data_IF_606246845063
#
_entry.id   IF_606246845063
#
_cell.length_a   1.000
_cell.length_b   1.000
_cell.length_c   1.000
_cell.angle_alpha   90.00
_cell.angle_beta   90.00
_cell.angle_gamma   90.00
#
_symmetry.space_group_name_H-M   'P 1'
#
loop_
_entity.id
_entity.type
_entity.pdbx_description
1 polymer ?
#
# COMPACT_ATOMS: atom_id res chain seq x y z
N UNK A 1 -24.11 2.90 -17.23
CA UNK A 1 -24.06 3.07 -18.72
C UNK A 1 -23.79 1.33 -19.17
N UNK A 2 -23.81 1.00 -20.53
CA UNK A 2 -23.45 -0.10 -21.61
C UNK A 2 -22.47 0.05 -21.95
N UNK A 3 -21.56 -1.42 -22.04
CA UNK A 3 -20.43 -1.42 -22.83
C UNK A 3 -20.79 -1.73 -23.99
N UNK A 4 -20.00 -1.54 -25.50
CA UNK A 4 -20.12 -2.05 -26.08
C UNK A 4 -18.53 -2.17 -26.45
N UNK A 5 -18.96 -3.68 -26.99
CA UNK A 5 -17.72 -4.81 -27.42
C UNK A 5 -16.81 -4.30 -28.63
N UNK A 6 -17.90 -3.72 -29.88
CA UNK A 6 -17.62 -3.69 -30.93
C UNK A 6 -16.61 -2.20 -31.12
N UNK A 7 -17.49 -1.10 -30.81
CA UNK A 7 -16.89 -0.08 -30.34
C UNK A 7 -15.88 0.15 -29.13
N UNK A 8 -15.72 -0.74 -28.38
CA UNK A 8 -14.54 -0.74 -27.13
C UNK A 8 -15.01 0.20 -26.42
N UNK A 9 -15.48 1.03 -26.04
CA UNK A 9 -16.71 2.02 -25.39
C UNK A 9 -17.49 2.03 -24.75
N UNK A 10 -18.20 2.87 -23.72
CA UNK A 10 -19.39 2.96 -22.93
C UNK A 10 -20.35 4.09 -23.66
N UNK A 11 -21.32 3.26 -23.43
CA UNK A 11 -22.79 3.72 -24.25
C UNK A 11 -23.79 4.11 -23.23
N UNK A 12 -24.10 5.13 -23.39
CA UNK A 12 -25.16 5.61 -21.94
C UNK A 12 -26.26 5.07 -22.14
N UNK A 13 -26.64 5.03 -21.41
CA UNK A 13 -27.96 4.52 -20.83
C UNK A 13 -28.08 3.20 -20.80
N UNK A 14 -29.17 2.12 -21.31
CA UNK A 14 -29.19 1.02 -20.77
C UNK A 14 -30.02 0.40 -22.84
N UNK A 15 -29.78 1.09 -23.51
CA UNK A 15 -31.04 0.79 -24.12
C UNK A 15 -30.02 0.15 -25.61
N UNK A 16 -29.07 0.35 -25.59
CA UNK A 16 -27.90 -0.52 -26.27
C UNK A 16 -27.70 -1.92 -25.56
N UNK A 17 -27.66 -3.14 -26.46
CA UNK A 17 -26.81 -4.56 -26.16
C UNK A 17 -25.93 -4.50 -25.49
N UNK A 18 -25.31 -5.28 -24.26
CA UNK A 18 -24.24 -5.54 -23.94
C UNK A 18 -24.09 -5.19 -22.47
N UNK A 19 -23.09 -5.39 -21.95
CA UNK A 19 -22.70 -5.42 -20.41
C UNK A 19 -23.09 -4.36 -19.80
N UNK A 20 -23.93 -4.40 -18.59
CA UNK A 20 -24.25 -2.96 -18.19
C UNK A 20 -23.21 -2.90 -16.95
N UNK A 21 -23.12 -1.08 -17.08
CA UNK A 21 -22.17 -0.92 -15.79
C UNK A 21 -22.42 -0.08 -15.12
N UNK A 22 -22.40 -0.13 -14.25
CA UNK A 22 -23.16 1.04 -12.92
C UNK A 22 -21.86 2.20 -13.07
N UNK A 23 -21.97 3.29 -13.36
CA UNK A 23 -21.11 4.62 -13.37
C UNK A 23 -21.46 5.39 -12.71
N UNK A 24 -20.61 6.29 -12.61
CA UNK A 24 -20.76 7.88 -12.06
C UNK A 24 -21.13 8.84 -12.93
N UNK A 25 -21.56 8.91 -14.71
CA UNK A 25 -21.21 9.61 -15.89
C UNK A 25 -22.02 10.69 -15.65
N UNK A 26 -23.12 10.69 -14.83
CA UNK A 26 -24.07 12.18 -14.49
C UNK A 26 -22.99 13.11 -13.44
N UNK A 27 -22.25 12.40 -12.87
CA UNK A 27 -21.96 13.46 -12.01
C UNK A 27 -20.70 13.89 -12.07
N UNK A 28 -19.66 13.09 -12.90
CA UNK A 28 -18.49 13.48 -13.38
C UNK A 28 -18.68 13.98 -14.86
N UNK A 29 -19.46 13.72 -15.61
CA UNK A 29 -19.18 13.92 -17.08
C UNK A 29 -20.39 14.87 -17.70
N UNK A 30 -21.33 14.58 -17.13
CA UNK A 30 -22.67 15.82 -17.45
C UNK A 30 -22.76 16.25 -16.11
N UNK A 31 -21.82 16.89 -15.20
CA UNK A 31 -22.26 17.50 -13.73
C UNK A 31 -23.25 18.09 -13.40
N UNK A 32 -23.81 17.14 -13.32
CA UNK A 32 -25.37 16.93 -12.26
C UNK A 32 -25.14 18.12 -10.85
N UNK A 33 -23.63 17.36 -10.61
CA UNK A 33 -23.45 17.95 -9.58
C UNK A 33 -22.05 18.59 -9.76
N UNK A 34 -21.85 19.76 -9.19
CA UNK A 34 -20.21 20.43 -9.24
C UNK A 34 -18.88 19.67 -8.35
N UNK A 35 -19.77 18.36 -8.21
CA UNK A 35 -18.75 17.42 -6.89
C UNK A 35 -17.20 17.80 -7.21
N UNK A 36 -16.67 17.77 -8.21
CA UNK A 36 -15.44 17.64 -9.10
C UNK A 36 -14.92 19.11 -8.10
N UNK A 37 -15.40 19.79 -8.72
CA UNK A 37 -15.18 21.41 -8.20
C UNK A 37 -14.95 21.64 -6.87
N UNK A 38 -16.05 21.26 -6.07
CA UNK A 38 -16.47 21.47 -5.08
C UNK A 38 -15.05 20.28 -3.85
N UNK A 39 -14.67 19.03 -4.30
CA UNK A 39 -13.79 18.42 -3.49
C UNK A 39 -12.15 18.92 -4.07
N UNK A 40 -11.94 19.49 -5.15
CA UNK A 40 -10.91 20.10 -5.63
C UNK A 40 -10.78 21.44 -4.85
N UNK A 41 -11.93 22.34 -4.33
CA UNK A 41 -11.56 23.17 -3.41
C UNK A 41 -11.12 22.92 -2.24
N UNK A 42 -12.37 22.22 -1.60
CA UNK A 42 -11.98 21.56 -0.44
C UNK A 42 -10.21 20.89 -0.10
N UNK A 43 -9.54 20.13 -0.98
CA UNK A 43 -8.72 19.42 -0.70
C UNK A 43 -7.74 20.86 -0.80
N UNK A 44 -7.80 21.73 -1.63
CA UNK A 44 -6.83 23.15 -1.44
C UNK A 44 -6.69 23.94 -0.19
N UNK A 45 -8.21 23.86 0.39
CA UNK A 45 -7.94 24.37 1.91
C UNK A 45 -7.90 23.83 2.58
N UNK A 46 -7.73 22.21 2.67
CA UNK A 46 -7.58 21.49 3.89
C UNK A 46 -5.92 21.36 3.91
N UNK A 47 -5.49 21.15 2.56
CA UNK A 47 -3.94 21.32 2.35
C UNK A 47 -3.15 22.73 2.84
N UNK A 48 -4.01 23.80 2.62
CA UNK A 48 -3.61 25.01 3.01
C UNK A 48 -3.58 25.58 4.65
N UNK A 49 -4.31 24.84 5.44
CA UNK A 49 -4.98 25.26 6.43
C UNK A 49 -3.75 23.85 7.18
N UNK A 50 -3.33 22.54 6.63
CA UNK A 50 -2.98 21.45 7.56
C UNK A 50 -1.41 21.88 6.81
N UNK A 51 -1.04 22.33 6.20
CA UNK A 51 0.37 22.89 5.67
C UNK A 51 1.01 21.66 4.86
N UNK A 52 0.05 20.58 4.45
CA UNK A 52 0.89 19.16 3.87
C UNK A 52 -0.25 18.76 3.55
N UNK A 53 -0.47 17.66 2.31
CA UNK A 53 -1.23 17.11 1.40
C UNK A 53 -2.33 16.54 2.14
N UNK A 54 -3.64 16.22 2.04
CA UNK A 54 -4.24 15.81 2.62
C UNK A 54 -5.29 15.11 2.07
N UNK A 55 -6.06 13.59 2.67
CA UNK A 55 -7.29 12.87 1.99
C UNK A 55 -8.14 13.45 2.60
N UNK A 56 -8.93 13.63 1.70
CA UNK A 56 -10.81 13.65 2.26
C UNK A 56 -11.43 12.36 2.25
N UNK A 57 -12.22 12.22 3.15
CA UNK A 57 -13.33 11.20 3.19
C UNK A 57 -15.35 11.95 3.37
N UNK A 58 -15.80 11.79 2.15
CA UNK A 58 -17.31 12.19 2.11
C UNK A 58 -18.22 11.35 1.86
N UNK A 59 -19.04 11.83 1.98
CA UNK A 59 -20.24 11.42 1.56
C UNK A 59 -21.21 11.98 0.65
N UNK A 60 -22.29 12.08 -0.32
CA UNK A 60 -23.05 12.46 -1.10
C UNK A 60 -24.63 12.28 -1.12
N UNK A 61 -26.07 12.34 -0.64
CA UNK A 61 -26.84 12.07 -0.59
C UNK A 61 -27.65 12.99 -0.84
N UNK A 62 -28.92 12.60 -1.43
CA UNK A 62 -30.03 13.56 -2.10
C UNK A 62 -31.44 12.36 -2.31
N UNK A 63 -32.53 13.37 -2.30
CA UNK A 63 -34.11 12.00 -2.44
C UNK A 63 -34.42 12.71 -4.37
N UNK A 64 -35.19 11.33 -4.66
CA UNK A 64 -35.48 11.25 -5.70
C UNK A 64 -34.07 11.18 -7.14
N UNK A 65 -34.78 11.34 -8.31
CA UNK A 65 -34.13 11.27 -9.25
C UNK A 65 -33.23 12.03 -9.69
N UNK A 66 -33.21 13.59 -9.23
CA UNK A 66 -32.21 15.00 -9.54
C UNK A 66 -32.20 15.11 -8.09
N UNK A 67 -30.56 15.56 -8.44
CA UNK A 67 -29.77 16.04 -7.16
C UNK A 67 -30.04 17.37 -6.43
N UNK A 68 -31.48 18.16 -5.99
CA UNK A 68 -31.78 18.97 -6.05
C UNK A 68 -31.72 19.83 -4.34
N UNK A 69 -31.68 18.28 -3.97
CA UNK A 69 -31.80 18.55 -2.62
C UNK A 69 -30.03 18.06 -2.03
N UNK A 70 -29.47 17.58 -2.69
CA UNK A 70 -28.22 17.16 -2.39
C UNK A 70 -27.34 17.83 -0.77
N UNK A 71 -27.19 16.93 -0.11
CA UNK A 71 -26.45 16.87 0.96
C UNK A 71 -24.78 16.49 1.08
N UNK A 72 -23.97 17.32 0.54
CA UNK A 72 -22.29 16.90 0.98
C UNK A 72 -21.96 16.99 2.47
N UNK A 73 -21.70 15.97 3.03
CA UNK A 73 -20.93 15.69 4.44
C UNK A 73 -19.54 15.79 4.29
N UNK A 74 -18.71 16.29 5.12
CA UNK A 74 -17.31 15.93 5.19
C UNK A 74 -17.07 15.30 5.71
N UNK A 75 -16.69 13.78 6.09
CA UNK A 75 -16.66 12.45 6.39
C UNK A 75 -15.27 12.74 7.99
N UNK A 76 -14.45 13.19 7.26
CA UNK A 76 -13.23 13.02 7.71
C UNK A 76 -12.20 14.00 6.45
N UNK A 77 -10.91 14.38 6.81
CA UNK A 77 -9.90 15.59 6.57
C UNK A 77 -8.72 14.51 7.14
N UNK A 78 -7.88 14.07 6.47
CA UNK A 78 -6.59 13.17 7.14
C UNK A 78 -5.38 14.11 6.58
N UNK A 79 -4.12 14.34 7.01
CA UNK A 79 -3.68 14.76 6.40
C UNK A 79 -2.27 13.42 6.04
N UNK A 80 -1.71 13.58 4.67
CA UNK A 80 -1.19 12.70 3.94
C UNK A 80 0.57 12.99 4.63
N UNK A 81 0.74 12.36 5.86
CA UNK A 81 1.72 12.33 6.30
C UNK A 81 2.62 11.52 5.29
N UNK A 82 3.87 11.60 4.52
CA UNK A 82 4.72 11.05 4.29
C UNK A 82 6.33 11.29 3.71
N UNK A 83 6.13 11.95 5.11
CA UNK A 83 7.78 12.12 5.21
C UNK A 83 8.53 11.46 6.30
N UNK A 84 9.16 10.73 6.14
CA UNK A 84 10.01 9.60 6.84
C UNK A 84 11.22 9.90 6.76
N UNK A 85 11.64 11.03 7.53
CA UNK A 85 12.96 11.82 7.87
C UNK A 85 13.03 13.24 7.17
N UNK A 86 14.27 14.04 6.90
CA UNK A 86 14.85 15.33 7.07
C UNK A 86 14.36 15.33 5.12
N UNK A 87 14.53 16.44 4.60
CA UNK A 87 13.85 16.55 2.91
C UNK A 87 15.54 16.41 2.38
N UNK A 88 16.07 14.93 2.34
CA UNK A 88 17.52 14.49 2.02
C UNK A 88 16.68 14.37 0.74
N UNK A 89 17.78 14.89 -0.25
CA UNK A 89 17.87 14.23 -1.30
C UNK A 89 18.54 12.87 -1.66
N UNK A 90 17.02 12.46 -2.23
CA UNK A 90 16.79 10.81 -2.60
C UNK A 90 18.22 10.10 -3.35
N UNK A 91 19.16 9.22 -2.87
CA UNK A 91 20.67 8.68 -3.61
C UNK A 91 19.67 8.14 -4.87
N UNK A 92 20.77 7.88 -5.56
CA UNK A 92 20.54 7.33 -6.89
C UNK A 92 20.28 5.75 -6.85
N UNK A 93 19.54 5.42 -7.31
CA UNK A 93 19.42 3.66 -7.06
C UNK A 93 20.48 3.07 -7.75
N UNK A 94 21.71 2.24 -6.98
CA UNK A 94 22.71 1.66 -7.20
C UNK A 94 22.21 0.09 -8.13
N UNK A 95 23.07 -0.61 -8.63
CA UNK A 95 22.97 -1.51 -9.38
C UNK A 95 22.83 -2.70 -8.50
N UNK A 96 21.63 -3.44 -9.27
CA UNK A 96 20.95 -4.60 -8.86
C UNK A 96 21.59 -5.78 -7.79
N UNK A 97 23.01 -5.95 -7.99
CA UNK A 97 23.64 -6.46 -7.59
C UNK A 97 23.71 -6.72 -5.92
N UNK A 98 23.76 -4.92 -5.51
CA UNK A 98 24.37 -4.39 -4.21
C UNK A 98 22.38 -4.24 -3.72
N UNK A 99 21.54 -4.69 -4.24
CA UNK A 99 19.79 -4.55 -3.83
C UNK A 99 19.61 -5.64 -2.90
N UNK A 100 19.05 -5.34 -1.57
CA UNK A 100 18.12 -6.57 -1.55
C UNK A 100 16.61 -6.28 -1.87
N UNK A 101 16.15 -5.23 -2.49
CA UNK A 101 14.63 -4.89 -2.74
C UNK A 101 15.03 -4.16 -3.81
N UNK A 102 13.79 -4.02 -4.67
CA UNK A 102 13.72 -2.79 -5.55
C UNK A 102 12.20 -2.55 -5.98
N UNK A 103 11.16 -1.47 -5.90
CA UNK A 103 9.95 -1.93 -6.24
C UNK A 103 9.76 -0.14 -6.89
N UNK A 104 9.32 -0.14 -8.43
CA UNK A 104 8.35 0.53 -9.29
C UNK A 104 6.89 1.29 -7.98
N UNK A 105 6.35 0.76 -6.83
CA UNK A 105 5.13 1.07 -6.22
C UNK A 105 5.43 0.99 -5.14
N UNK A 106 5.91 2.54 -4.47
CA UNK A 106 6.17 3.25 -3.12
C UNK A 106 5.17 4.03 -2.87
N UNK A 107 5.19 4.24 -1.42
CA UNK A 107 4.33 4.89 -0.92
C UNK A 107 5.30 5.16 0.43
N UNK A 108 5.76 6.56 0.77
CA UNK A 108 6.61 7.12 1.45
C UNK A 108 7.66 8.37 0.97
N UNK A 109 8.44 9.11 1.57
CA UNK A 109 9.39 9.71 0.81
C UNK A 109 10.37 9.89 1.82
N UNK A 110 11.89 9.76 1.63
CA UNK A 110 12.82 10.11 2.74
C UNK A 110 13.50 8.23 2.83
N UNK A 111 14.73 8.72 3.77
CA UNK A 111 15.66 7.50 4.37
C UNK A 111 15.62 7.04 5.31
N UNK A 112 15.32 5.93 5.80
CA UNK A 112 15.51 4.87 6.63
C UNK A 112 17.01 3.99 6.98
N UNK A 113 17.80 4.22 7.88
CA UNK A 113 19.43 3.78 7.73
C UNK A 113 19.31 2.99 9.22
N UNK A 114 18.70 2.51 9.94
CA UNK A 114 19.02 2.22 11.47
C UNK A 114 17.96 0.87 11.26
N UNK A 115 18.02 0.37 10.49
CA UNK A 115 17.25 -1.27 10.63
C UNK A 115 18.10 -2.18 10.42
N UNK A 116 18.36 -3.10 10.75
CA UNK A 116 19.29 -4.54 10.79
C UNK A 116 18.04 -5.66 10.99
N UNK A 117 16.81 -5.70 11.03
CA UNK A 117 16.59 -6.78 11.13
C UNK A 117 15.24 -6.69 9.61
N UNK A 118 15.06 -8.06 9.24
CA UNK A 118 13.76 -8.22 7.99
C UNK A 118 13.03 -9.68 8.71
N UNK A 119 12.00 -9.42 9.02
CA UNK A 119 10.88 -10.37 8.73
C UNK A 119 10.03 -10.43 7.96
N UNK A 120 10.51 -11.92 7.25
CA UNK A 120 9.52 -12.43 5.81
C UNK A 120 9.09 -13.65 5.75
N UNK A 121 8.48 -13.55 5.04
CA UNK A 121 7.19 -14.89 4.30
C UNK A 121 8.34 -15.51 3.54
N UNK A 122 8.46 -16.66 3.44
CA UNK A 122 8.85 -17.49 2.47
C UNK A 122 7.89 -17.14 1.40
N UNK A 123 8.12 -16.90 0.07
CA UNK A 123 6.76 -16.97 -0.87
C UNK A 123 7.14 -18.38 -1.23
N UNK A 124 8.47 -19.58 -1.83
CA UNK A 124 8.16 -20.76 -1.84
C UNK A 124 7.46 -21.39 -1.35
N UNK A 125 7.16 -21.39 0.14
CA UNK A 125 6.55 -22.17 0.94
C UNK A 125 4.98 -21.50 1.67
N UNK A 126 4.59 -20.77 0.97
CA UNK A 126 3.37 -20.07 1.01
C UNK A 126 2.51 -20.86 0.37
N UNK A 127 1.46 -21.04 1.70
CA UNK A 127 0.20 -21.48 1.86
C UNK A 127 -1.13 -20.89 2.35
N UNK A 128 -2.16 -20.60 1.50
CA UNK A 128 -3.44 -19.22 1.69
C UNK A 128 -4.07 -20.00 2.90
N UNK A 129 -3.85 -21.49 2.89
CA UNK A 129 -4.48 -22.42 3.64
C UNK A 129 -4.11 -22.14 5.27
N UNK A 130 -2.50 -21.73 5.45
CA UNK A 130 -2.00 -21.58 7.10
C UNK A 130 -1.93 -20.16 7.47
N UNK A 131 -2.41 -18.75 6.82
CA UNK A 131 -2.56 -17.45 6.99
C UNK A 131 -2.90 -17.09 8.39
N UNK A 132 -3.41 -17.86 9.11
CA UNK A 132 -3.37 -17.56 10.64
C UNK A 132 -2.32 -18.32 11.64
N UNK A 133 -1.77 -19.31 11.24
CA UNK A 133 -0.32 -20.08 11.63
C UNK A 133 0.59 -18.47 11.56
N UNK A 134 0.69 -18.10 10.09
CA UNK A 134 1.33 -16.98 9.51
C UNK A 134 1.41 -15.88 10.64
N UNK A 135 0.12 -15.63 10.63
CA UNK A 135 0.25 -14.18 11.19
C UNK A 135 0.26 -14.49 12.84
N UNK A 136 0.32 -15.48 13.73
CA UNK A 136 0.75 -15.95 15.02
C UNK A 136 2.17 -15.73 14.88
N UNK A 137 2.93 -16.81 14.01
CA UNK A 137 4.59 -16.72 13.80
C UNK A 137 4.90 -15.04 13.70
N UNK A 138 4.61 -14.21 12.63
CA UNK A 138 4.65 -13.02 12.40
C UNK A 138 4.63 -11.83 13.51
N UNK A 139 3.68 -12.36 14.12
CA UNK A 139 3.16 -11.62 15.97
C UNK A 139 4.14 -11.34 16.81
N UNK A 140 4.90 -13.02 16.84
CA UNK A 140 5.78 -13.14 17.84
C UNK A 140 6.83 -12.68 17.89
N UNK A 141 7.39 -12.67 16.59
CA UNK A 141 8.58 -12.27 16.02
C UNK A 141 8.80 -10.70 16.34
N UNK A 142 7.66 -9.98 16.10
CA UNK A 142 7.45 -8.69 16.12
C UNK A 142 7.32 -8.29 17.49
N UNK A 143 6.91 -9.10 18.10
CA UNK A 143 6.65 -8.99 20.25
C UNK A 143 8.32 -8.82 20.17
N UNK A 144 9.17 -10.13 20.33
CA UNK A 144 10.86 -10.07 20.11
C UNK A 144 11.21 -8.85 19.54
N UNK A 145 11.24 -8.48 19.11
CA UNK A 145 11.76 -7.38 18.62
C UNK A 145 11.29 -5.77 19.35
N UNK A 146 9.92 -6.21 19.21
CA UNK A 146 9.64 -5.13 20.36
C UNK A 146 10.10 -4.82 21.61
N UNK A 147 10.24 -6.27 22.86
CA UNK A 147 11.08 -6.09 23.68
C UNK A 147 12.41 -5.82 23.52
N UNK A 148 13.05 -6.13 22.47
CA UNK A 148 14.58 -5.47 21.80
C UNK A 148 14.58 -3.54 21.76
N UNK A 149 13.37 -3.03 21.56
CA UNK A 149 13.32 -1.66 21.16
C UNK A 149 13.76 -1.82 19.79
N UNK A 150 13.78 -3.32 18.81
CA UNK A 150 14.22 -2.53 17.71
C UNK A 150 13.25 -2.72 16.12
N UNK A 151 13.39 -1.77 15.19
CA UNK A 151 12.81 -2.03 14.14
C UNK A 151 13.05 -2.58 12.99
N UNK A 152 11.89 -3.32 11.96
CA UNK A 152 12.62 -3.96 11.33
C UNK A 152 11.68 -3.96 10.15
N UNK A 153 12.16 -4.32 8.53
CA UNK A 153 11.32 -4.32 7.37
C UNK A 153 10.35 -5.75 7.11
N UNK A 154 9.07 -5.44 6.66
CA UNK A 154 8.34 -6.92 6.61
C UNK A 154 7.91 -6.97 5.19
N UNK A 155 8.44 -7.85 5.09
CA UNK A 155 7.83 -8.65 3.87
C UNK A 155 7.36 -9.98 3.68
N UNK A 156 6.09 -9.71 2.76
CA UNK A 156 5.93 -10.77 2.16
C UNK A 156 4.58 -11.39 1.31
N UNK A 157 4.06 -12.83 0.70
CA UNK A 157 3.15 -12.44 -0.42
C UNK A 157 1.69 -12.33 0.21
N UNK A 158 1.01 -11.65 -0.65
CA UNK A 158 -0.39 -10.89 -0.77
C UNK A 158 -0.70 -9.76 0.07
N UNK A 159 -1.86 -9.09 0.46
CA UNK A 159 -2.08 -8.33 1.21
C UNK A 159 -1.79 -8.43 2.59
N UNK A 160 -1.18 -7.50 3.46
CA UNK A 160 -0.94 -7.53 4.80
C UNK A 160 -2.51 -6.89 5.55
N UNK A 161 -3.27 -7.16 6.57
CA UNK A 161 -4.34 -7.06 7.03
C UNK A 161 -5.48 -7.37 6.52
N UNK A 162 -5.54 -8.02 5.38
CA UNK A 162 -6.35 -8.50 5.11
C UNK A 162 -7.27 -9.54 5.68
N UNK A 163 -8.81 -8.61 5.87
CA UNK A 163 -9.96 -10.02 6.34
C UNK A 163 -10.19 -11.14 5.30
N UNK A 164 -10.19 -11.06 4.35
CA UNK A 164 -9.65 -11.99 3.00
C UNK A 164 -8.53 -13.36 3.18
N UNK A 165 -8.53 -14.34 4.09
CA UNK A 165 -7.56 -15.06 3.61
C UNK A 165 -6.81 -15.49 2.52
N UNK A 166 -8.04 -15.78 1.85
CA UNK A 166 -7.45 -15.99 -0.06
C UNK A 166 -6.69 -14.43 -0.63
N UNK A 167 -6.18 -13.63 0.31
CA UNK A 167 -6.13 -12.22 -0.38
C UNK A 167 -4.70 -12.07 0.36
N UNK A 168 -4.15 -12.52 1.69
CA UNK A 168 -3.40 -12.40 2.34
C UNK A 168 -3.21 -12.57 3.99
N UNK A 169 -2.10 -12.50 4.36
CA UNK A 169 -1.57 -12.62 6.01
C UNK A 169 -2.84 -11.64 6.31
N UNK A 170 -3.63 -12.21 7.43
CA UNK A 170 -4.28 -10.86 8.37
C UNK A 170 -4.35 -10.60 10.08
N UNK A 171 -2.68 -9.93 9.64
CA UNK A 171 -2.22 -9.46 10.81
C UNK A 171 -3.26 -7.91 11.03
N UNK A 172 -3.43 -7.95 12.23
CA UNK A 172 -3.63 -6.41 13.17
C UNK A 172 -2.20 -5.43 12.82
N UNK A 173 -3.07 -3.96 12.73
CA UNK A 173 -1.35 -2.90 12.99
C UNK A 173 -1.08 -3.12 13.94
N UNK A 174 -1.69 -3.70 15.51
CA UNK A 174 -0.91 -3.47 16.61
C UNK A 174 0.07 -4.76 16.83
N UNK A 175 0.17 -5.76 15.60
CA UNK A 175 0.85 -7.27 15.32
C UNK A 175 1.60 -6.75 15.09
N UNK A 176 1.94 -5.44 13.89
CA UNK A 176 3.30 -5.12 13.00
C UNK A 176 3.48 -3.96 13.08
N UNK A 177 3.13 -3.33 13.96
CA UNK A 177 3.63 -1.88 14.12
C UNK A 177 5.32 -1.40 14.48
N UNK A 178 5.90 -3.07 14.34
CA UNK A 178 7.28 -3.03 14.90
C UNK A 178 7.82 -2.68 13.05
N UNK A 179 6.88 -2.45 12.39
CA UNK A 179 7.60 -1.92 11.02
C UNK A 179 8.04 -1.06 10.79
N UNK A 180 9.10 -0.56 9.70
CA UNK A 180 9.10 1.01 9.16
C UNK A 180 9.20 0.95 7.86
N UNK A 181 8.63 -0.62 6.93
CA UNK A 181 9.00 -0.71 5.82
C UNK A 181 8.06 -1.73 5.50
N UNK A 182 6.55 -2.04 5.07
CA UNK A 182 6.14 -3.18 4.56
C UNK A 182 5.54 -3.71 3.23
N UNK A 183 6.03 -4.52 2.55
CA UNK A 183 6.66 -4.60 1.04
C UNK A 183 5.39 -6.10 0.83
N UNK A 184 4.44 -5.51 0.39
CA UNK A 184 3.67 -6.95 -0.26
C UNK A 184 4.06 -7.07 -1.42
N UNK A 185 4.60 -8.66 -1.80
CA UNK A 185 5.05 -9.45 -2.85
C UNK A 185 3.77 -10.10 -3.70
N UNK A 186 3.66 -10.03 -5.10
CA UNK A 186 2.41 -10.37 -6.09
C UNK A 186 2.92 -12.00 -6.00
N UNK A 187 1.79 -12.84 -5.71
CA UNK A 187 2.08 -14.27 -5.80
C UNK A 187 1.33 -14.76 -7.03
N UNK A 188 1.08 -13.57 -7.87
CA UNK A 188 0.81 -14.34 -9.49
C UNK A 188 -0.42 -13.12 -10.45
N UNK A 189 -0.57 -13.72 -11.70
CA UNK A 189 -1.61 -13.01 -12.51
C UNK A 189 -3.30 -13.12 -11.59
N UNK A 190 -3.41 -11.46 -11.21
CA UNK A 190 -5.46 -11.75 -10.43
C UNK A 190 -4.76 -11.31 -9.29
N UNK A 191 -3.45 -10.90 -8.62
CA UNK A 191 -3.35 -10.70 -7.50
C UNK A 191 -4.07 -8.72 -6.99
N UNK A 192 -4.89 -8.93 -5.98
CA UNK A 192 -5.73 -7.99 -5.83
C UNK A 192 -4.91 -6.82 -5.64
N UNK A 193 -5.28 -5.77 -6.03
CA UNK A 193 -4.71 -4.50 -5.99
C UNK A 193 -4.17 -4.04 -4.24
N UNK A 194 -2.64 -2.88 -4.70
CA UNK A 194 -2.15 -3.19 -3.30
C UNK A 194 -3.43 -2.91 -1.87
N UNK A 195 -3.06 -3.09 -0.89
CA UNK A 195 -3.52 -2.74 0.16
C UNK A 195 -4.18 -0.77 0.60
N UNK A 196 -4.36 0.29 -0.38
CA UNK A 196 -4.45 1.24 -0.95
C UNK A 196 -5.80 1.41 -0.44
N UNK A 197 -6.13 2.50 0.73
CA UNK A 197 -7.38 2.63 0.81
C UNK A 197 -8.53 2.01 1.99
N UNK A 198 -7.58 0.90 2.41
CA UNK A 198 -7.90 0.13 4.36
C UNK A 198 -7.53 1.35 5.13
N UNK A 199 -8.41 0.75 6.36
CA UNK A 199 -8.01 0.99 7.81
C UNK A 199 -6.83 0.98 8.10
N UNK A 200 -6.12 -0.26 7.64
CA UNK A 200 -4.81 -0.90 7.90
C UNK A 200 -3.87 -0.25 7.02
N UNK A 201 -3.98 0.72 6.10
CA UNK A 201 -3.21 1.60 5.33
C UNK A 201 -3.28 2.69 5.59
N UNK A 202 -4.53 3.45 6.25
CA UNK A 202 -4.58 4.58 7.11
C UNK A 202 -3.58 4.10 8.01
N UNK A 203 -3.30 4.31 9.06
CA UNK A 203 -2.13 4.00 10.20
C UNK A 203 -1.19 4.05 9.37
N UNK A 204 -0.73 3.00 8.68
CA UNK A 204 0.72 2.84 8.02
C UNK A 204 1.22 4.64 7.61
N UNK A 205 0.32 5.10 6.64
CA UNK A 205 0.88 6.55 6.15
C UNK A 205 0.81 7.41 7.11
N UNK A 206 -0.16 7.15 9.00
CA UNK A 206 -0.20 8.28 9.51
C UNK A 206 1.02 8.17 10.31
N UNK A 207 1.61 7.01 10.83
CA UNK A 207 2.79 6.42 11.14
C UNK A 207 3.98 6.35 11.07
N UNK A 208 4.52 6.90 9.86
CA UNK A 208 5.19 7.31 8.97
C UNK A 208 5.66 5.83 8.55
N UNK A 209 4.92 4.72 8.23
CA UNK A 209 5.23 3.51 7.96
C UNK A 209 5.66 3.45 6.56
N UNK A 210 6.68 3.11 6.10
CA UNK A 210 6.82 3.15 4.46
C UNK A 210 6.26 1.85 4.13
N UNK A 211 5.59 2.37 2.59
CA UNK A 211 5.08 0.67 2.53
C UNK A 211 5.58 0.80 0.57
N UNK A 212 5.79 -0.56 -0.02
CA UNK A 212 6.22 -1.03 -0.93
C UNK A 212 4.90 -1.84 -1.71
N UNK A 213 5.33 -2.57 -2.58
CA UNK A 213 4.40 -3.46 -3.77
C UNK A 213 5.47 -3.94 -4.64
N UNK A 214 5.94 -5.07 -4.63
CA UNK A 214 6.73 -6.10 -5.78
C UNK A 214 5.76 -6.71 -6.55
N UNK A 215 5.72 -6.06 -7.66
CA UNK A 215 5.41 -7.41 -8.83
C UNK A 215 5.87 -8.26 -9.47
N UNK A 216 5.11 -9.41 -9.56
CA UNK A 216 5.78 -10.13 -10.71
C UNK A 216 5.70 -10.04 -11.84
N UNK A 217 5.43 -9.22 -12.63
CA UNK A 217 5.31 -9.14 -13.74
C UNK A 217 6.02 -7.33 -14.32
N UNK A 218 6.38 -6.44 -13.21
CA UNK A 218 7.39 -5.79 -13.21
C UNK A 218 8.78 -6.00 -13.62
N UNK A 219 9.24 -5.30 -14.98
CA UNK A 219 10.39 -5.96 -15.35
C UNK A 219 11.63 -5.26 -14.40
N UNK A 220 11.07 -4.34 -13.51
CA UNK A 220 12.30 -3.58 -12.93
C UNK A 220 11.62 -4.10 -11.08
N UNK A 221 11.36 -4.38 -10.81
CA UNK A 221 10.76 -5.00 -9.15
C UNK A 221 11.81 -6.26 -8.99
N UNK A 222 12.43 -6.17 -7.56
CA UNK A 222 13.21 -7.49 -7.58
C UNK A 222 13.42 -7.89 -5.78
N UNK A 223 13.27 -8.80 -5.54
CA UNK A 223 13.90 -9.44 -4.02
C UNK A 223 14.74 -10.12 -4.33
N UNK A 224 16.03 -10.35 -3.38
CA UNK A 224 16.83 -10.79 -3.03
C UNK A 224 16.62 -12.34 -2.07
N UNK A 225 16.02 -13.27 -2.23
CA UNK A 225 15.83 -14.11 -1.85
C UNK A 225 16.61 -15.16 -0.75
N UNK A 226 17.41 -15.40 -1.66
CA UNK A 226 18.73 -16.10 -1.48
C UNK A 226 19.77 -15.52 -0.72
N UNK A 227 19.48 -14.03 -0.93
CA UNK A 227 20.32 -13.30 0.27
C UNK A 227 19.71 -13.31 1.64
N UNK A 228 18.67 -13.53 1.60
CA UNK A 228 17.59 -13.29 2.89
C UNK A 228 17.19 -14.99 3.22
N UNK A 229 17.58 -16.02 2.99
CA UNK A 229 17.82 -17.46 3.19
C UNK A 229 18.65 -17.43 3.91
N UNK A 230 20.02 -17.45 3.28
CA UNK A 230 21.67 -17.30 3.90
C UNK A 230 21.93 -16.72 5.24
N UNK A 231 21.09 -15.28 5.28
CA UNK A 231 20.84 -14.59 6.61
C UNK A 231 19.54 -14.79 7.57
N UNK A 232 19.25 -15.75 7.32
CA UNK A 232 17.70 -15.59 8.30
C UNK A 232 17.94 -17.03 9.15
N UNK A 233 17.59 -16.86 10.31
CA UNK A 233 17.70 -17.96 11.27
C UNK A 233 16.55 -18.62 11.22
N UNK A 234 16.71 -19.68 11.21
CA UNK A 234 14.84 -21.32 11.27
C UNK A 234 15.35 -21.58 10.31
N UNK A 235 14.12 -22.85 9.82
CA UNK A 235 13.60 -23.48 8.17
C UNK A 235 12.17 -22.85 8.33
N UNK A 236 11.63 -22.01 9.32
CA UNK A 236 10.17 -22.24 9.23
C UNK A 236 10.00 -21.49 7.65
N UNK A 237 7.85 -20.94 7.72
CA UNK A 237 7.38 -20.32 6.73
C UNK A 237 7.74 -18.82 7.01
N UNK A 238 8.01 -17.86 7.80
CA UNK A 238 8.26 -16.94 8.95
C UNK A 238 9.94 -16.68 9.13
N UNK A 239 10.06 -16.25 8.42
CA UNK A 239 11.60 -15.90 9.31
C UNK A 239 12.11 -14.85 9.61
N UNK A 240 13.19 -14.20 10.33
CA UNK A 240 13.96 -13.63 10.93
C UNK A 240 15.09 -13.63 10.12
N UNK A 241 15.72 -12.73 9.28
CA UNK A 241 16.97 -12.06 8.73
C UNK A 241 17.54 -10.83 9.87
N UNK A 242 18.88 -11.40 10.61
CA UNK A 242 19.58 -9.82 11.34
C UNK A 242 20.48 -10.09 10.79
N UNK A 243 21.19 -8.45 10.41
CA UNK A 243 21.81 -8.24 9.68
C UNK A 243 23.33 -7.48 10.81
N UNK A 244 24.69 -7.62 10.62
CA UNK A 244 25.68 -6.27 11.29
C UNK A 244 25.49 -5.30 10.39
N UNK A 245 25.66 -4.93 9.65
CA UNK A 245 25.09 -3.86 9.12
C UNK A 245 23.56 -3.52 8.87
N UNK A 246 23.26 -2.16 9.13
CA UNK A 246 22.09 -1.56 8.81
C UNK A 246 21.71 -1.56 7.09
N UNK A 247 20.95 -1.70 7.03
CA UNK A 247 19.97 -1.63 5.73
C UNK A 247 19.77 -0.34 5.30
N UNK A 248 19.98 0.24 4.35
CA UNK A 248 19.61 1.61 3.49
C UNK A 248 18.30 1.55 2.73
N UNK A 249 17.23 1.70 3.29
CA UNK A 249 15.84 1.56 2.90
C UNK A 249 15.73 3.30 2.38
N UNK A 250 15.69 3.55 1.24
CA UNK A 250 14.97 4.63 0.33
C UNK A 250 13.78 4.70 -0.07
N UNK A 251 13.11 5.50 -0.19
CA UNK A 251 11.70 5.70 -0.26
C UNK A 251 11.52 6.79 -1.41
N UNK A 252 11.20 6.69 -2.48
CA UNK A 252 10.98 8.02 -3.62
C UNK A 252 9.38 8.11 -4.47
N UNK A 253 8.78 8.27 -3.33
CA UNK A 253 7.18 8.74 -3.59
C UNK A 253 6.94 10.29 -4.36
N UNK A 254 8.05 10.57 -5.56
CA UNK A 254 7.87 11.39 -6.16
C UNK A 254 8.11 10.49 -7.53
N UNK A 255 8.95 9.82 -7.70
CA UNK A 255 8.66 8.73 -8.57
C UNK A 255 8.17 7.17 -8.44
N UNK A 256 7.70 6.65 -7.08
CA UNK A 256 6.92 6.09 -6.72
C UNK A 256 7.88 4.83 -6.75
N UNK A 257 8.92 4.79 -6.41
CA UNK A 257 10.63 3.69 -6.43
C UNK A 257 10.42 3.93 -5.06
N UNK A 258 11.13 2.65 -4.61
CA UNK A 258 11.81 1.99 -3.38
C UNK A 258 12.65 1.24 -3.79
N UNK A 259 13.78 1.16 -2.91
CA UNK A 259 14.88 0.30 -2.89
C UNK A 259 15.96 -0.01 -1.51
N UNK A 260 15.97 -1.02 -1.20
CA UNK A 260 16.89 -1.53 -0.01
C UNK A 260 18.00 -1.83 -0.06
N UNK A 261 19.05 -1.28 0.44
CA UNK A 261 20.56 -1.65 0.14
C UNK A 261 21.23 -2.57 0.91
N UNK A 262 21.76 -3.71 0.46
CA UNK A 262 22.64 -4.59 1.28
C UNK A 262 23.85 -4.30 2.36
#
# INVERSE_FOLDING_TARGET
STWDSVGHRLVDGIGSPGPRVVDFRDILGYEWLPLASLLGQLLKIAKTAMGIPVELEFSLDWKGDFPDDAIFSLLQVRPLVSQVGPQASVPDCPEDSKLLLRSGKSLGHGVIEDIYDVIWVDPDLYDPGFTETLRDEVASLMDQLAEEHRHTVLIGPGRWGSSDRLLGIPVSWAQVRQARLIVEVARGPGDPEPSQGSHFFHNLVASGVGYAHVSSSSSGDLVDWEFLRNNSRGSGIVRLARFEKALQIVMDGKNGLTWIVK
#
